data_IF_478851190596
#
_entry.id   IF_478851190596
#
_cell.length_a   1.000
_cell.length_b   1.000
_cell.length_c   1.000
_cell.angle_alpha   90.00
_cell.angle_beta   90.00
_cell.angle_gamma   90.00
#
_symmetry.space_group_name_H-M   'P 1'
#
loop_
_entity.id
_entity.type
_entity.pdbx_description
1 polymer ?
#
# COMPACT_ATOMS: atom_id res chain seq x y z
N UNK A 1 -19.94 -6.22 -8.60
CA UNK A 1 -19.22 -5.41 -9.00
C UNK A 1 -19.57 -4.29 -8.36
N UNK A 2 -18.59 -3.64 -7.23
CA UNK A 2 -18.49 -2.17 -6.79
C UNK A 2 -18.09 -0.88 -7.33
N UNK A 3 -18.66 -1.34 -8.99
CA UNK A 3 -17.96 0.29 -9.65
C UNK A 3 -18.83 1.19 -8.65
N UNK A 4 -19.55 1.55 -8.05
CA UNK A 4 -20.05 2.79 -7.24
C UNK A 4 -20.10 3.18 -6.32
N UNK A 5 -19.44 2.66 -5.52
CA UNK A 5 -19.04 2.93 -4.27
C UNK A 5 -17.04 3.38 -4.16
N UNK A 6 -17.11 3.87 -2.91
CA UNK A 6 -15.39 4.29 -2.71
C UNK A 6 -15.21 3.11 -1.75
N UNK A 7 -13.46 2.91 -2.29
CA UNK A 7 -12.84 1.90 -1.21
C UNK A 7 -12.58 2.70 -0.56
N UNK A 8 -13.30 2.36 0.70
CA UNK A 8 -12.00 2.32 2.37
C UNK A 8 -11.34 1.60 2.50
N UNK A 9 -9.73 2.23 2.67
CA UNK A 9 -8.52 1.11 2.56
C UNK A 9 -8.06 1.19 3.59
N UNK A 10 -7.46 -0.19 4.63
CA UNK A 10 -6.61 -0.11 5.45
C UNK A 10 -5.73 -0.93 5.72
N UNK A 11 -4.47 -0.24 5.53
CA UNK A 11 -3.02 -0.83 5.15
C UNK A 11 -2.11 -0.86 6.61
N UNK A 12 -2.01 -2.30 6.86
CA UNK A 12 -1.09 -2.82 8.00
C UNK A 12 0.36 -3.25 7.66
N UNK A 13 1.45 -2.62 8.08
CA UNK A 13 2.87 -2.61 7.64
C UNK A 13 3.52 -3.91 8.93
N UNK A 14 3.86 -4.56 8.29
CA UNK A 14 4.68 -5.80 9.58
C UNK A 14 6.27 -5.38 9.32
N UNK A 15 6.66 -5.48 10.43
CA UNK A 15 8.51 -5.37 10.74
C UNK A 15 8.77 -7.12 10.94
N UNK A 16 10.14 -6.94 10.97
CA UNK A 16 10.98 -8.31 11.00
C UNK A 16 10.78 -8.76 12.44
N UNK A 17 11.13 -7.47 13.32
CA UNK A 17 11.65 -7.21 14.68
C UNK A 17 10.89 -6.91 15.49
N UNK A 18 9.82 -6.11 15.05
CA UNK A 18 8.68 -5.58 16.20
C UNK A 18 7.41 -5.35 15.77
N UNK A 19 6.45 -5.06 16.98
CA UNK A 19 5.01 -5.11 16.14
C UNK A 19 4.63 -4.47 15.08
N UNK A 20 3.46 -4.87 13.94
CA UNK A 20 2.63 -4.30 12.92
C UNK A 20 2.38 -2.60 13.35
N UNK A 21 2.30 -2.05 12.28
CA UNK A 21 1.65 -0.66 12.36
C UNK A 21 0.83 -0.98 11.34
N UNK A 22 -0.56 0.28 12.19
CA UNK A 22 -1.44 0.69 11.39
C UNK A 22 -2.64 0.51 12.34
N UNK A 23 -3.90 0.86 11.69
CA UNK A 23 -3.99 0.79 10.10
C UNK A 23 -3.59 2.24 9.68
N UNK A 24 -2.82 2.11 8.80
CA UNK A 24 -2.98 3.59 8.11
C UNK A 24 -4.44 3.67 7.11
N UNK A 25 -5.21 4.58 7.35
CA UNK A 25 -6.45 4.78 6.46
C UNK A 25 -6.41 5.74 4.88
N UNK A 26 -6.77 5.36 4.16
CA UNK A 26 -7.31 6.45 2.94
C UNK A 26 -8.49 5.28 2.08
N UNK A 27 -9.01 6.55 1.51
CA UNK A 27 -10.25 6.48 0.33
C UNK A 27 -9.63 6.36 -0.92
N UNK A 28 -10.13 5.80 -2.14
CA UNK A 28 -9.86 5.63 -3.28
C UNK A 28 -11.63 5.92 -3.62
N UNK A 29 -11.69 7.02 -4.59
CA UNK A 29 -13.46 7.13 -4.87
C UNK A 29 -13.77 5.67 -5.96
N UNK A 30 -14.76 6.25 -6.10
CA UNK A 30 -15.13 5.05 -7.41
C UNK A 30 -14.87 5.18 -8.72
N UNK A 31 -14.41 4.23 -9.10
CA UNK A 31 -14.21 4.46 -10.44
C UNK A 31 -13.28 5.12 -10.89
N UNK A 32 -11.71 5.26 -9.76
CA UNK A 32 -10.50 5.81 -9.90
C UNK A 32 -9.45 4.65 -9.54
N UNK A 33 -8.32 5.24 -9.89
CA UNK A 33 -6.94 4.50 -9.16
C UNK A 33 -6.46 5.76 -7.97
N UNK A 34 -5.68 5.13 -7.15
CA UNK A 34 -4.81 5.89 -6.22
C UNK A 34 -3.57 5.61 -6.28
N UNK A 35 -2.37 6.33 -6.88
CA UNK A 35 -1.05 5.90 -6.29
C UNK A 35 -0.47 6.18 -4.61
N UNK A 36 -0.81 5.25 -4.13
CA UNK A 36 0.35 5.92 -2.59
C UNK A 36 1.58 5.28 -2.29
N UNK A 37 2.11 6.55 -1.46
CA UNK A 37 3.32 6.27 -1.40
C UNK A 37 3.37 5.81 0.06
N UNK A 38 4.56 4.78 0.22
CA UNK A 38 4.58 4.65 1.83
C UNK A 38 5.21 5.55 2.56
N UNK A 39 6.20 6.00 1.93
CA UNK A 39 7.09 7.22 2.93
C UNK A 39 6.20 8.88 3.01
N UNK A 40 4.64 8.63 2.34
CA UNK A 40 3.56 9.71 2.67
C UNK A 40 2.81 9.67 4.01
N UNK A 41 3.00 8.47 5.04
CA UNK A 41 2.42 8.42 5.77
C UNK A 41 2.95 8.59 7.22
N UNK A 42 2.07 9.06 8.17
CA UNK A 42 2.81 10.18 9.38
C UNK A 42 2.47 9.74 10.83
N UNK A 43 0.51 9.19 10.27
CA UNK A 43 -0.16 8.48 11.16
C UNK A 43 -0.51 7.23 10.99
N UNK A 44 -0.26 5.90 11.87
CA UNK A 44 -0.36 6.26 13.41
C UNK A 44 1.09 6.71 13.62
N UNK A 45 2.25 6.57 12.82
CA UNK A 45 3.73 6.54 12.96
C UNK A 45 4.13 6.60 11.27
N UNK A 46 5.28 7.32 11.05
CA UNK A 46 5.83 7.03 9.88
C UNK A 46 6.65 6.32 9.61
N UNK A 47 6.59 5.08 8.24
CA UNK A 47 7.40 3.85 8.31
C UNK A 47 8.61 4.42 7.95
N UNK A 48 9.65 3.51 9.10
CA UNK A 48 10.71 4.04 8.90
C UNK A 48 11.67 3.52 7.58
N UNK A 49 12.79 4.34 7.01
CA UNK A 49 12.94 4.20 5.69
C UNK A 49 14.15 3.62 6.03
N UNK A 50 14.67 2.53 4.89
CA UNK A 50 15.79 1.38 4.46
C UNK A 50 15.96 0.64 5.88
N UNK A 51 14.22 0.20 5.92
CA UNK A 51 13.95 -0.88 7.00
C UNK A 51 12.99 -2.00 5.79
N UNK A 52 13.34 -3.13 6.04
CA UNK A 52 12.18 -4.13 5.31
C UNK A 52 11.51 -4.16 6.08
N UNK A 53 9.70 -4.49 5.41
CA UNK A 53 8.67 -4.89 5.74
C UNK A 53 7.45 -5.21 4.65
N UNK A 54 6.76 -5.95 5.34
CA UNK A 54 5.71 -6.30 4.19
C UNK A 54 4.57 -5.68 4.83
N UNK A 55 3.02 -5.51 4.24
CA UNK A 55 2.22 -4.95 4.03
C UNK A 55 1.07 -5.51 4.15
N UNK A 56 -0.35 -5.90 4.62
CA UNK A 56 -1.56 -6.31 4.53
C UNK A 56 -2.40 -5.00 3.87
N UNK A 57 -3.20 -5.10 2.97
CA UNK A 57 -4.53 -4.19 2.57
C UNK A 57 -5.34 -4.73 2.32
N UNK A 58 -6.14 -4.24 3.19
CA UNK A 58 -8.15 -4.14 3.43
C UNK A 58 -8.86 -3.56 2.88
N UNK A 59 -9.87 -3.73 2.55
CA UNK A 59 -10.67 -2.82 1.80
C UNK A 59 -12.23 -3.26 1.61
N UNK A 60 -13.25 -2.78 2.09
CA UNK A 60 -15.01 -2.98 2.36
C UNK A 60 -15.05 -3.12 0.75
N UNK A 61 -14.99 -2.89 -0.24
CA UNK A 61 -15.21 -3.25 -1.39
C UNK A 61 -14.06 -4.09 -2.29
N UNK A 62 -14.10 -4.79 -3.46
CA UNK A 62 -13.56 -5.39 -4.02
C UNK A 62 -12.39 -4.44 -4.90
N UNK A 63 -11.08 -4.70 -4.95
CA UNK A 63 -9.75 -3.95 -5.21
C UNK A 63 -8.76 -4.31 -6.19
N UNK A 64 -8.21 -3.91 -7.21
CA UNK A 64 -7.30 -3.99 -7.05
C UNK A 64 -5.93 -4.05 -7.05
N UNK A 65 -4.60 -4.24 -6.40
CA UNK A 65 -3.71 -3.50 -5.39
C UNK A 65 -2.19 -4.37 -6.66
N UNK A 66 -1.82 -3.24 -6.97
CA UNK A 66 -0.11 -3.40 -7.73
C UNK A 66 0.96 -2.33 -6.55
N UNK A 67 2.11 -3.37 -6.87
CA UNK A 67 3.10 -2.93 -5.60
C UNK A 67 3.80 -2.57 -6.43
N UNK A 68 4.85 -1.35 -6.74
CA UNK A 68 5.52 -0.80 -7.21
C UNK A 68 6.88 0.28 -6.63
N UNK A 69 8.12 -0.57 -6.78
CA UNK A 69 9.35 0.02 -6.20
C UNK A 69 10.11 0.89 -6.98
N UNK A 70 10.60 2.20 -7.55
CA UNK A 70 11.07 2.58 -7.85
C UNK A 70 12.30 2.96 -7.30
N UNK A 71 13.57 2.52 -7.97
CA UNK A 71 14.83 2.99 -7.33
C UNK A 71 15.62 4.30 -7.77
N UNK A 72 15.25 5.34 -7.48
CA UNK A 72 15.67 6.30 -8.19
C UNK A 72 16.85 6.67 -8.32
N UNK A 73 17.69 5.90 -8.10
CA UNK A 73 19.16 6.15 -8.32
C UNK A 73 19.53 5.49 -9.79
N UNK A 74 19.09 4.79 -10.44
CA UNK A 74 19.18 4.29 -11.12
C UNK A 74 18.42 3.95 -12.45
N UNK A 75 18.47 5.09 -13.43
CA UNK A 75 17.28 5.19 -14.30
C UNK A 75 16.74 4.44 -15.31
N UNK A 76 17.99 3.39 -16.14
CA UNK A 76 17.50 2.26 -16.80
C UNK A 76 17.06 1.02 -16.21
N UNK A 77 16.80 0.90 -15.13
CA UNK A 77 16.83 -0.58 -14.29
C UNK A 77 15.61 0.05 -13.64
N UNK A 78 15.08 0.83 -12.93
CA UNK A 78 14.68 1.37 -11.92
C UNK A 78 13.61 0.89 -11.31
N UNK A 79 12.36 -0.08 -11.95
CA UNK A 79 11.48 -0.07 -11.83
C UNK A 79 10.97 -2.13 -11.78
N UNK A 80 10.40 -2.48 -10.53
CA UNK A 80 10.16 -3.42 -10.04
C UNK A 80 8.57 -3.23 -9.86
N UNK A 81 7.94 -4.60 -9.86
CA UNK A 81 6.33 -4.55 -9.70
C UNK A 81 5.45 -5.96 -9.78
N UNK A 82 4.77 -5.99 -8.82
CA UNK A 82 4.53 -7.38 -8.89
C UNK A 82 2.86 -6.70 -8.66
N UNK A 83 1.91 -7.66 -8.56
CA UNK A 83 0.73 -7.81 -8.22
C UNK A 83 0.34 -8.31 -6.91
N UNK A 84 0.01 -7.61 -5.76
CA UNK A 84 -0.37 -8.24 -4.52
C UNK A 84 -1.48 -9.29 -4.62
N UNK A 85 -0.98 -10.46 -3.85
CA UNK A 85 -1.57 -11.66 -3.89
C UNK A 85 -2.86 -11.77 -2.68
N UNK A 86 -4.33 -12.18 -3.81
CA UNK A 86 -5.68 -11.40 -2.93
C UNK A 86 -5.43 -12.89 -1.71
N UNK A 87 -5.73 -12.64 -0.39
CA UNK A 87 -6.15 -12.74 0.54
C UNK A 87 -7.49 -12.36 0.68
N UNK A 88 -8.40 -13.57 1.61
CA UNK A 88 -9.90 -13.72 1.78
C UNK A 88 -10.88 -12.41 2.32
#
# INVERSE_FOLDING_TARGET
MAIGRNAHICLTVFFADRDPVGPYRFSVPAQRTRHVRFNDFDEPEKIPRDTDYSSLIESDVPVVVQHTRLDSRQAANALLSTIAFPCD
#
